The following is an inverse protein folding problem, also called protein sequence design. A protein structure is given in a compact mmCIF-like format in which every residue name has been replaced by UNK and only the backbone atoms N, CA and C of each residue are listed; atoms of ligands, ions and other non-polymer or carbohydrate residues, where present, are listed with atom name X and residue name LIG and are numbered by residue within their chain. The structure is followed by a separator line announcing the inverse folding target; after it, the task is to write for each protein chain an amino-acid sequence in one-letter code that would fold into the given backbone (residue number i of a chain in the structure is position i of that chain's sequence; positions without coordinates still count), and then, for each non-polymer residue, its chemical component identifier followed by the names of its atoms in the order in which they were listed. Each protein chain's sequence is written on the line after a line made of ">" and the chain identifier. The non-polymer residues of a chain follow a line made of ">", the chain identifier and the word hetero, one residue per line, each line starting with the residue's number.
data_IF_720734528291
#
_entry.id   IF_720734528291
#
_cell.length_a   1.000
_cell.length_b   1.000
_cell.length_c   1.000
_cell.angle_alpha   90.00
_cell.angle_beta   90.00
_cell.angle_gamma   90.00
#
_symmetry.space_group_name_H-M   'P 1'
#
loop_
_entity.id
_entity.type
_entity.pdbx_description
1 polymer ?
#
# COMPACT_ATOMS: atom_id res chain seq x y z
N UNK A 1 -4.51 4.98 -18.85
CA UNK A 1 -4.07 4.83 -17.36
C UNK A 1 -5.61 4.40 -16.33
N UNK A 2 -5.53 3.46 -15.81
CA UNK A 2 -6.76 3.12 -15.21
C UNK A 2 -6.03 3.33 -13.29
N UNK A 3 -7.25 4.13 -12.44
CA UNK A 3 -6.98 4.19 -11.33
C UNK A 3 -8.46 3.88 -10.20
N UNK A 4 -7.95 3.65 -9.23
CA UNK A 4 -8.68 3.43 -8.31
C UNK A 4 -8.64 3.31 -7.32
N UNK A 5 -9.37 3.55 -5.71
CA UNK A 5 -9.49 4.39 -4.63
C UNK A 5 -10.17 4.12 -3.49
N UNK A 6 -9.84 3.92 -2.80
CA UNK A 6 -10.48 3.53 -1.33
C UNK A 6 -10.11 4.15 -0.58
N UNK A 7 -11.17 4.74 0.35
CA UNK A 7 -10.71 5.33 1.63
C UNK A 7 -11.77 5.01 2.83
N UNK A 8 -11.33 5.02 4.11
CA UNK A 8 -12.11 4.43 5.34
C UNK A 8 -11.38 5.14 6.16
N UNK A 9 -12.32 5.45 7.78
CA UNK A 9 -12.06 6.41 8.67
C UNK A 9 -12.09 5.61 9.52
N UNK A 10 -11.43 5.99 11.10
CA UNK A 10 -11.24 5.61 12.22
C UNK A 10 -10.71 6.32 13.11
N UNK A 11 -11.33 6.70 14.52
CA UNK A 11 -10.47 6.80 15.55
C UNK A 11 -8.98 6.57 16.40
N UNK A 12 -8.34 6.73 15.50
CA UNK A 12 -6.62 6.13 15.48
C UNK A 12 -5.84 7.40 15.49
N UNK A 13 -4.67 6.90 16.11
CA UNK A 13 -4.00 8.46 16.14
C UNK A 13 -2.76 7.64 14.75
N UNK A 14 -2.05 9.40 14.10
CA UNK A 14 -1.25 9.59 12.84
C UNK A 14 -0.48 8.68 13.25
N UNK A 15 0.35 8.59 14.34
CA UNK A 15 1.61 8.14 14.60
C UNK A 15 1.30 6.36 14.69
N UNK A 16 0.35 5.67 15.28
CA UNK A 16 0.30 4.27 15.27
C UNK A 16 0.39 4.25 13.41
N UNK A 17 -0.76 5.04 12.86
CA UNK A 17 -0.53 4.20 11.54
C UNK A 17 0.68 4.31 10.76
N UNK A 18 1.72 5.46 11.27
CA UNK A 18 2.71 6.22 10.71
C UNK A 18 4.08 4.61 10.86
N UNK A 19 3.56 4.27 12.09
CA UNK A 19 4.35 3.07 12.42
C UNK A 19 4.44 1.74 11.76
N UNK A 20 2.86 1.62 11.44
CA UNK A 20 2.51 -0.01 10.94
C UNK A 20 3.18 0.31 9.40
N UNK A 21 3.34 1.58 9.09
CA UNK A 21 3.58 1.53 7.17
C UNK A 21 4.71 1.56 7.35
N UNK A 22 5.94 2.38 8.05
CA UNK A 22 6.80 2.44 8.12
C UNK A 22 7.79 0.90 8.44
N UNK A 23 7.41 0.27 9.46
CA UNK A 23 7.92 -1.20 10.19
C UNK A 23 7.22 -2.02 9.07
N UNK A 24 8.55 -2.12 7.49
CA UNK A 24 7.59 -2.86 6.68
C UNK A 24 7.94 -4.86 7.15
N UNK A 25 8.72 -4.58 7.74
CA UNK A 25 8.69 -6.19 8.48
C UNK A 25 7.74 -6.20 9.74
N UNK A 26 6.65 -5.53 9.96
CA UNK A 26 5.67 -6.05 10.63
C UNK A 26 4.20 -6.18 9.81
N UNK A 27 4.73 -5.68 8.28
CA UNK A 27 3.17 -6.32 7.47
C UNK A 27 2.55 -7.33 7.42
N UNK A 28 3.21 -8.52 7.77
CA UNK A 28 2.68 -9.79 7.64
C UNK A 28 1.63 -9.98 9.01
N UNK A 29 1.98 -9.01 9.96
CA UNK A 29 1.04 -9.26 11.24
C UNK A 29 -0.45 -9.09 11.41
N UNK A 30 -0.63 -7.97 10.17
CA UNK A 30 -1.66 -6.97 10.05
C UNK A 30 -2.46 -7.46 8.42
N UNK A 31 -1.27 -7.49 7.69
CA UNK A 31 -2.12 -8.01 6.25
C UNK A 31 -1.84 -9.56 6.06
N UNK A 32 -3.09 -10.51 5.99
CA UNK A 32 -2.69 -11.59 5.65
C UNK A 32 -2.22 -12.12 4.27
N UNK A 33 -2.28 -11.30 3.44
CA UNK A 33 -1.65 -11.63 2.31
C UNK A 33 -0.73 -11.07 1.74
N UNK A 34 0.64 -11.31 2.77
CA UNK A 34 2.19 -10.82 2.83
C UNK A 34 2.31 -12.09 3.87
N UNK A 35 2.95 -13.02 3.16
CA UNK A 35 3.38 -13.88 4.43
C UNK A 35 5.43 -13.46 4.84
N UNK A 36 5.53 -12.97 3.78
CA UNK A 36 7.56 -12.59 4.34
C UNK A 36 7.43 -11.17 3.40
N UNK A 37 8.18 -10.74 3.95
CA UNK A 37 8.33 -8.78 3.45
C UNK A 37 10.01 -8.52 3.88
N UNK A 38 10.79 -7.77 3.04
CA UNK A 38 12.10 -7.28 3.42
C UNK A 38 12.29 -6.30 2.85
N UNK A 39 12.83 -5.02 3.77
CA UNK A 39 12.99 -4.04 2.66
C UNK A 39 14.97 -4.18 2.84
N UNK A 40 15.52 -3.15 1.73
CA UNK A 40 16.16 -3.07 1.75
C UNK A 40 16.72 -1.57 1.53
N UNK A 41 17.01 -1.45 2.88
CA UNK A 41 17.61 -0.15 3.21
C UNK A 41 16.73 0.84 4.41
N UNK A 42 16.44 2.07 4.38
CA UNK A 42 15.24 3.17 5.47
C UNK A 42 14.14 2.74 4.61
N UNK A 43 12.90 3.08 5.20
CA UNK A 43 11.83 3.38 4.36
C UNK A 43 12.06 5.07 4.28
N UNK A 44 12.54 5.23 3.20
CA UNK A 44 12.61 6.35 2.76
C UNK A 44 12.55 5.82 0.68
N UNK A 45 12.52 7.29 0.06
CA UNK A 45 12.56 7.32 -1.59
C UNK A 45 13.69 6.24 -2.27
N UNK A 46 13.93 5.91 -2.75
CA UNK A 46 14.55 4.97 -3.40
C UNK A 46 15.03 3.32 -2.68
N UNK A 47 14.34 3.23 -1.87
CA UNK A 47 14.61 1.85 -1.35
C UNK A 47 13.89 1.10 -1.60
N UNK A 48 14.56 -0.41 -1.92
CA UNK A 48 13.48 -1.17 -2.68
C UNK A 48 13.33 -2.58 -1.75
N UNK A 49 11.93 -2.96 -1.69
CA UNK A 49 11.41 -4.37 -0.96
C UNK A 49 11.11 -5.15 -1.90
N UNK A 50 10.78 -6.19 -1.06
CA UNK A 50 10.24 -7.44 -1.58
C UNK A 50 9.07 -7.92 -0.90
N UNK A 51 7.97 -8.40 -1.55
CA UNK A 51 6.94 -8.91 -0.34
C UNK A 51 6.78 -10.75 -1.08
N UNK A 52 6.76 -11.58 -0.40
CA UNK A 52 6.32 -12.60 -1.11
C UNK A 52 4.88 -13.22 0.08
N UNK A 53 3.73 -13.45 -0.94
CA UNK A 53 2.69 -13.60 -0.63
C UNK A 53 2.33 -15.29 -0.01
N UNK A 54 3.31 -16.21 0.02
CA UNK A 54 2.80 -17.22 -0.15
C UNK A 54 2.61 -18.06 -1.09
N UNK A 55 3.08 -17.33 -2.40
CA UNK A 55 2.74 -18.19 -3.80
C UNK A 55 4.40 -18.23 -4.37
N UNK A 56 4.82 -18.99 -5.52
CA UNK A 56 6.05 -19.14 -5.88
C UNK A 56 6.69 -17.45 -6.44
N UNK A 57 5.62 -16.36 -6.69
CA UNK A 57 6.06 -15.23 -6.88
C UNK A 57 6.66 -14.00 -5.91
N UNK A 58 7.39 -13.98 -6.03
CA UNK A 58 7.84 -12.46 -5.28
C UNK A 58 7.22 -11.52 -6.00
N UNK A 59 6.95 -10.10 -4.73
CA UNK A 59 6.55 -8.58 -5.77
C UNK A 59 8.03 -8.13 -5.39
N UNK A 60 8.42 -7.57 -6.52
CA UNK A 60 9.66 -6.53 -6.16
C UNK A 60 9.12 -5.16 -6.48
N UNK A 61 8.99 -4.31 -4.79
CA UNK A 61 8.47 -2.81 -5.21
C UNK A 61 9.67 -2.01 -4.82
N UNK A 62 9.42 -0.23 -5.52
CA UNK A 62 10.25 0.23 -4.94
C UNK A 62 9.67 1.56 -3.94
N UNK A 63 10.23 2.09 -3.40
CA UNK A 63 9.87 3.22 -2.95
C UNK A 63 9.93 4.50 -3.45
N UNK A 64 8.94 5.50 -4.32
CA UNK A 64 9.04 5.85 -5.15
C UNK A 64 8.67 7.70 -4.55
N UNK A 65 8.24 7.73 -3.26
CA UNK A 65 7.87 9.11 -2.09
C UNK A 65 7.70 8.53 -1.12
N UNK A 66 7.70 9.05 -0.10
CA UNK A 66 7.51 8.68 1.61
C UNK A 66 7.88 10.32 2.08
N UNK A 67 6.55 10.37 2.43
CA UNK A 67 6.51 11.46 3.25
C UNK A 67 6.03 11.56 4.93
N UNK A 68 7.12 11.52 5.98
CA UNK A 68 7.05 11.44 7.46
C UNK A 68 5.74 11.64 7.92
N UNK A 69 4.99 10.75 8.28
CA UNK A 69 3.70 11.02 9.30
C UNK A 69 2.73 11.68 8.06
N UNK A 70 2.13 11.62 6.35
CA UNK A 70 1.40 11.85 5.68
C UNK A 70 1.08 10.71 4.71
N UNK A 71 2.55 9.84 3.86
CA UNK A 71 1.77 8.89 2.75
C UNK A 71 3.44 8.29 2.68
N UNK A 72 3.01 7.52 1.52
CA UNK A 72 4.27 7.00 0.86
C UNK A 72 3.30 6.31 -0.16
N UNK A 73 4.55 5.99 -1.19
CA UNK A 73 3.98 5.39 -2.32
C UNK A 73 5.19 4.46 -3.00
N UNK A 74 4.74 3.32 -3.33
CA UNK A 74 5.47 2.33 -4.24
C UNK A 74 4.97 2.23 -4.83
N UNK A 75 5.96 1.57 -6.10
CA UNK A 75 5.91 1.45 -7.65
C UNK A 75 6.39 -0.34 -7.97
N UNK A 76 5.79 -0.72 -9.00
CA UNK A 76 6.12 -1.98 -9.16
C UNK A 76 6.06 -2.11 -10.62
N UNK A 77 6.71 -2.46 -11.41
CA UNK A 77 6.69 -2.79 -13.04
C UNK A 77 6.72 -4.21 -13.43
N UNK A 78 5.69 -4.64 -14.29
CA UNK A 78 5.92 -6.03 -14.89
C UNK A 78 4.80 -6.11 -15.73
N UNK A 79 5.35 -6.90 -16.70
CA UNK A 79 4.42 -6.65 -18.30
C UNK A 79 3.99 -5.90 -19.14
N UNK A 80 5.28 -4.44 -19.22
CA UNK A 80 4.39 -3.51 -19.95
C UNK A 80 3.64 -2.76 -18.62
N UNK A 81 3.39 -2.68 -17.49
CA UNK A 81 2.48 -2.10 -16.77
C UNK A 81 3.64 -1.20 -15.75
N UNK A 82 2.98 -0.14 -15.27
CA UNK A 82 3.71 0.17 -13.84
C UNK A 82 2.35 0.57 -13.01
N UNK A 83 2.54 0.10 -11.88
CA UNK A 83 1.60 0.15 -11.13
C UNK A 83 2.16 0.91 -9.88
N UNK A 84 1.08 1.85 -9.69
CA UNK A 84 2.06 2.80 -8.28
C UNK A 84 0.83 3.28 -7.07
N UNK A 85 1.20 2.13 -6.16
CA UNK A 85 0.24 2.53 -5.25
C UNK A 85 0.32 3.69 -3.87
N UNK A 86 -0.88 4.53 -4.03
CA UNK A 86 -0.22 5.53 -2.71
C UNK A 86 -1.18 4.79 -1.51
N UNK A 87 -0.41 5.48 -0.37
CA UNK A 87 -0.98 5.50 1.04
C UNK A 87 -0.90 6.82 1.65
N UNK A 88 -2.06 7.08 1.80
CA UNK A 88 -2.18 8.90 2.52
C UNK A 88 -3.00 8.22 3.85
N UNK A 89 -3.13 9.62 4.59
CA UNK A 89 -3.28 9.64 5.84
C UNK A 89 -3.66 11.00 5.75
N UNK A 90 -4.72 11.06 6.45
CA UNK A 90 -5.11 12.82 6.56
C UNK A 90 -6.42 12.75 7.68
N UNK A 91 -6.25 14.17 9.05
CA UNK A 91 -7.47 14.12 9.70
C UNK A 91 -8.83 14.18 9.05
N UNK A 92 -9.55 14.25 9.63
CA UNK A 92 -11.07 13.57 9.40
C UNK A 92 -11.71 14.27 10.48
N UNK A 93 -13.35 14.63 10.10
CA UNK A 93 -13.80 14.92 11.64
C UNK A 93 -14.09 14.32 12.54
N UNK A 94 -14.33 15.10 13.81
CA UNK A 94 -14.48 14.47 15.27
C UNK A 94 -13.29 13.45 15.72
N UNK A 95 -12.28 13.82 15.23
CA UNK A 95 -10.69 13.11 15.93
C UNK A 95 -10.56 12.08 15.06
N UNK A 96 -11.09 11.76 13.81
CA UNK A 96 -11.52 10.35 13.54
C UNK A 96 -10.05 10.74 12.27
N UNK A 97 -9.20 9.93 11.64
CA UNK A 97 -8.22 9.62 10.48
C UNK A 97 -8.35 9.58 9.74
N UNK A 98 -8.25 9.25 8.26
CA UNK A 98 -9.19 9.01 7.41
C UNK A 98 -7.97 8.67 6.20
N UNK A 99 -7.72 7.31 6.40
CA UNK A 99 -6.89 6.25 5.21
C UNK A 99 -7.05 6.35 3.86
N UNK A 100 -6.40 6.23 2.74
CA UNK A 100 -6.72 6.45 1.25
C UNK A 100 -5.83 5.75 0.53
N UNK A 101 -6.05 4.66 0.05
CA UNK A 101 -5.32 3.74 -0.76
C UNK A 101 -5.53 3.99 -2.13
N UNK A 102 -4.86 4.68 -3.06
CA UNK A 102 -4.74 4.69 -4.41
C UNK A 102 -4.11 4.00 -5.05
N UNK A 103 -4.30 3.31 -6.21
CA UNK A 103 -3.56 2.75 -7.43
C UNK A 103 -3.64 3.40 -8.64
N UNK A 104 -2.53 3.53 -9.20
CA UNK A 104 -2.40 3.65 -10.72
C UNK A 104 -1.94 3.02 -11.46
N UNK A 105 -2.61 2.59 -11.99
CA UNK A 105 -1.54 1.38 -13.76
C UNK A 105 -1.04 2.83 -15.06
N UNK A 106 -0.16 2.44 -15.28
CA UNK A 106 0.23 3.25 -16.53
C UNK A 106 1.12 2.72 -17.60
N UNK A 107 1.58 2.73 -18.46
CA UNK A 107 2.32 1.89 -19.22
C UNK A 107 1.65 1.80 -20.81
N UNK A 108 2.56 0.96 -21.49
CA UNK A 108 2.26 0.44 -22.55
C UNK A 108 1.07 -0.69 -22.52
N UNK A 109 0.45 -1.45 -21.70
CA UNK A 109 -0.62 -2.27 -21.96
C UNK A 109 -1.32 -1.74 -20.84
N UNK A 110 -1.12 -0.36 -20.30
CA UNK A 110 -2.34 0.00 -19.34
C UNK A 110 -3.62 0.15 -19.81
N UNK A 111 -4.04 0.38 -21.15
CA UNK A 111 -4.97 0.36 -21.51
C UNK A 111 -5.83 -0.57 -22.18
N UNK A 112 -5.16 -1.60 -22.27
CA UNK A 112 -5.25 -3.33 -22.44
C UNK A 112 -6.18 -3.78 -21.22
N UNK A 113 -4.78 -4.05 -20.54
CA UNK A 113 -4.82 -5.12 -19.17
C UNK A 113 -5.08 -4.64 -17.71
N UNK A 114 -4.72 -3.01 -17.98
CA UNK A 114 -4.59 -2.57 -16.52
C UNK A 114 -5.96 -2.75 -15.86
N UNK A 115 -6.96 -2.38 -16.18
CA UNK A 115 -8.54 -2.50 -15.88
C UNK A 115 -8.16 -3.94 -14.88
N UNK A 116 -7.97 -5.43 -15.46
CA UNK A 116 -8.02 -6.43 -14.96
C UNK A 116 -7.15 -7.06 -14.29
N UNK A 117 -6.04 -6.52 -13.90
CA UNK A 117 -4.74 -6.33 -13.34
C UNK A 117 -5.43 -5.69 -11.56
N UNK A 118 -5.53 -4.25 -11.71
CA UNK A 118 -6.10 -3.55 -11.09
C UNK A 118 -7.25 -3.83 -10.20
N UNK A 119 -7.90 -4.72 -10.78
CA UNK A 119 -9.09 -5.40 -9.77
C UNK A 119 -8.84 -6.41 -9.42
N UNK A 120 -7.82 -7.23 -9.50
CA UNK A 120 -7.58 -8.06 -9.03
C UNK A 120 -6.55 -7.82 -7.70
N UNK A 121 -6.24 -6.73 -7.95
CA UNK A 121 -4.93 -6.31 -7.02
C UNK A 121 -5.98 -5.53 -5.78
N UNK A 122 -6.61 -4.66 -6.50
CA UNK A 122 -7.42 -3.73 -5.27
C UNK A 122 -8.34 -4.43 -4.73
N UNK A 123 -8.87 -5.44 -5.08
CA UNK A 123 -10.00 -6.26 -4.71
C UNK A 123 -10.07 -6.49 -2.66
N UNK A 124 -8.81 -6.35 -2.40
CA UNK A 124 -7.93 -6.64 -0.89
C UNK A 124 -8.14 -5.83 -0.21
N UNK A 125 -7.89 -4.42 -0.86
CA UNK A 125 -7.94 -3.08 -0.65
C UNK A 125 -9.08 -2.91 1.05
N UNK A 126 -10.32 -3.11 0.52
CA UNK A 126 -10.90 -3.19 1.76
C UNK A 126 -10.74 -3.19 3.17
N UNK A 127 -10.63 -4.91 3.00
CA UNK A 127 -9.73 -5.69 3.76
C UNK A 127 -8.65 -5.36 4.91
N UNK A 128 -7.44 -4.60 4.05
CA UNK A 128 -6.38 -4.43 4.40
C UNK A 128 -6.48 -2.78 4.67
N UNK A 129 -7.15 -2.14 4.66
CA UNK A 129 -7.33 -0.84 5.38
C UNK A 129 -7.84 -1.16 6.31
N UNK A 130 -8.69 -2.03 6.36
CA UNK A 130 -9.94 -2.42 7.88
C UNK A 130 -8.58 -3.11 9.06
N UNK A 131 -7.95 -4.19 8.44
CA UNK A 131 -6.73 -4.69 8.97
C UNK A 131 -5.87 -3.69 9.57
N UNK A 132 -5.37 -2.62 8.97
CA UNK A 132 -4.55 -1.52 9.28
C UNK A 132 -5.26 -0.65 10.65
N UNK A 133 -6.48 -0.12 10.17
CA UNK A 133 -7.57 0.04 11.31
C UNK A 133 -7.17 -0.52 12.68
N UNK A 134 -7.76 -1.58 12.25
CA UNK A 134 -7.82 -2.60 13.57
C UNK A 134 -6.85 -2.85 14.65
N UNK A 135 -5.43 -2.77 13.88
CA UNK A 135 -4.46 -2.95 14.55
C UNK A 135 -3.66 -2.15 14.95
N UNK A 136 -3.92 -0.29 14.17
CA UNK A 136 -3.67 0.58 14.66
C UNK A 136 -4.40 1.26 16.02
N UNK A 137 -5.64 0.61 16.40
CA UNK A 137 -6.47 0.46 17.71
C UNK A 137 -6.08 0.21 18.42
N UNK A 138 -5.20 -0.49 18.43
CA UNK A 138 -4.35 -1.53 19.67
C UNK A 138 -3.54 -0.97 20.56
#
# INVERSE_FOLDING_TARGET
>A
MWRYEHTAQAPVSPEAVWRLWSEVELWPDWNPDIETITIDGPFAAGSKFVMNPGSDEAVHMTLEEVVPGTSFTDLAEFNGLVIRTIHLMEPAEGGNLRITYAMEITGPNADTVGAEVGEQITGDFPETVAALLEQAAH
#
